data_IF_726743068051
#
_entry.id   IF_726743068051
#
_cell.length_a   1.000
_cell.length_b   1.000
_cell.length_c   1.000
_cell.angle_alpha   90.00
_cell.angle_beta   90.00
_cell.angle_gamma   90.00
#
_symmetry.space_group_name_H-M   'P 1'
#
loop_
_entity.id
_entity.type
_entity.pdbx_description
1 polymer ?
#
# COMPACT_ATOMS: atom_id res chain seq x y z
N UNK A 1 -12.54 22.56 -2.49
CA UNK A 1 -12.25 21.50 -2.91
C UNK A 1 -12.51 20.95 -3.97
N UNK A 2 -11.74 20.46 -5.22
CA UNK A 2 -11.49 20.27 -6.79
C UNK A 2 -12.81 19.49 -7.01
N UNK A 3 -13.36 19.24 -8.36
CA UNK A 3 -14.42 18.68 -8.52
C UNK A 3 -14.27 17.20 -9.19
N UNK A 4 -14.47 15.86 -8.60
CA UNK A 4 -14.48 14.31 -8.30
C UNK A 4 -15.06 13.92 -8.76
N UNK A 5 -14.73 12.78 -8.97
CA UNK A 5 -15.65 11.21 -9.46
C UNK A 5 -15.20 10.54 -7.93
N UNK A 6 -16.88 9.67 -7.11
CA UNK A 6 -16.77 9.01 -6.62
C UNK A 6 -16.84 7.70 -6.71
N UNK A 7 -16.17 6.50 -6.95
CA UNK A 7 -16.72 5.29 -7.24
C UNK A 7 -16.17 4.34 -6.36
N UNK A 8 -16.37 3.29 -5.35
CA UNK A 8 -15.87 2.33 -4.88
C UNK A 8 -16.97 1.17 -4.69
N UNK A 9 -16.75 0.21 -5.96
CA UNK A 9 -17.50 -0.69 -5.55
C UNK A 9 -17.53 -2.31 -4.91
N UNK A 10 -16.35 -2.13 -3.86
CA UNK A 10 -15.71 -3.05 -3.25
C UNK A 10 -16.58 -3.37 -1.74
N UNK A 11 -17.37 -4.81 -2.06
CA UNK A 11 -17.98 -5.48 -1.14
C UNK A 11 -17.00 -5.19 -0.01
N UNK A 12 -17.05 -5.18 1.29
CA UNK A 12 -16.32 -5.55 2.38
C UNK A 12 -17.32 -6.34 3.14
N UNK A 13 -16.54 -7.81 3.56
CA UNK A 13 -17.30 -9.01 4.54
C UNK A 13 -16.12 -8.69 5.50
N UNK A 14 -16.71 -8.06 6.94
CA UNK A 14 -15.87 -7.59 7.92
C UNK A 14 -16.22 -8.31 9.16
N UNK A 15 -15.58 -8.93 10.10
CA UNK A 15 -15.52 -9.79 11.07
C UNK A 15 -15.48 -10.78 11.18
N UNK A 16 -15.25 -11.54 12.58
CA UNK A 16 -14.90 -12.84 12.68
C UNK A 16 -15.93 -13.70 11.75
N UNK A 17 -15.42 -14.88 11.21
CA UNK A 17 -16.34 -15.79 10.23
C UNK A 17 -16.53 -15.47 9.12
N UNK A 18 -16.60 -14.14 8.59
CA UNK A 18 -16.92 -13.48 7.23
C UNK A 18 -16.86 -14.34 6.33
N UNK A 19 -15.68 -15.20 6.65
CA UNK A 19 -14.88 -15.57 5.00
C UNK A 19 -16.05 -17.08 4.50
N UNK A 20 -17.20 -17.43 5.41
CA UNK A 20 -17.89 -18.69 4.84
C UNK A 20 -19.22 -17.62 4.20
N UNK A 21 -19.17 -16.15 3.90
CA UNK A 21 -20.46 -15.70 2.86
C UNK A 21 -19.87 -15.42 2.02
N UNK A 22 -18.25 -15.89 1.51
CA UNK A 22 -17.59 -15.41 0.10
C UNK A 22 -18.52 -16.79 -0.72
N UNK A 23 -19.07 -17.64 -0.01
CA UNK A 23 -19.84 -18.78 -0.96
C UNK A 23 -21.07 -18.30 -2.18
N UNK A 24 -21.59 -16.98 -1.77
CA UNK A 24 -22.95 -16.67 -2.25
C UNK A 24 -21.98 -15.55 -3.47
N UNK A 25 -20.47 -14.94 -3.11
CA UNK A 25 -19.77 -14.46 -4.18
C UNK A 25 -19.24 -14.97 -5.52
N UNK A 26 -19.38 -16.25 -5.28
CA UNK A 26 -18.21 -16.83 -6.24
C UNK A 26 -19.41 -17.88 -6.89
N UNK A 27 -20.61 -18.07 -6.14
CA UNK A 27 -22.03 -19.00 -6.91
C UNK A 27 -21.27 -19.50 -8.41
N UNK A 28 -21.44 -18.57 -9.21
CA UNK A 28 -21.26 -18.80 -11.16
C UNK A 28 -19.80 -19.14 -11.42
N UNK A 29 -19.26 -18.78 -10.67
CA UNK A 29 -17.46 -19.28 -11.05
C UNK A 29 -17.48 -20.83 -10.55
N UNK A 30 -16.90 -21.86 -11.45
CA UNK A 30 -16.62 -23.00 -11.43
C UNK A 30 -15.19 -22.95 -11.01
N UNK A 31 -13.94 -22.47 -11.61
CA UNK A 31 -12.75 -22.74 -11.60
C UNK A 31 -11.74 -21.68 -11.16
N UNK A 32 -11.68 -22.13 -9.76
CA UNK A 32 -11.09 -21.08 -8.92
C UNK A 32 -9.50 -20.88 -9.03
N UNK A 33 -8.88 -19.47 -9.19
CA UNK A 33 -7.03 -19.58 -8.98
C UNK A 33 -7.11 -18.91 -7.66
N UNK A 34 -6.40 -20.16 -6.58
CA UNK A 34 -6.56 -19.47 -4.98
C UNK A 34 -4.77 -19.16 -5.66
N UNK A 35 -4.56 -17.61 -5.33
CA UNK A 35 -3.21 -17.40 -5.20
C UNK A 35 -2.80 -16.91 -3.67
N UNK A 36 -1.84 -17.50 -3.29
CA UNK A 36 -1.45 -17.34 -2.11
C UNK A 36 -0.14 -16.68 -2.17
N UNK A 37 0.65 -15.95 -0.81
CA UNK A 37 1.99 -15.85 -0.16
C UNK A 37 2.56 -17.65 0.33
N UNK A 38 3.71 -17.38 0.85
CA UNK A 38 4.30 -18.45 1.04
C UNK A 38 3.47 -19.56 2.27
N UNK A 39 3.51 -19.16 3.50
CA UNK A 39 2.88 -20.40 4.44
C UNK A 39 2.23 -19.37 5.42
N UNK A 40 1.98 -17.90 5.46
CA UNK A 40 0.94 -17.29 6.16
C UNK A 40 -0.22 -17.76 6.66
N UNK A 41 -0.90 -17.55 5.42
CA UNK A 41 -1.98 -17.93 5.04
C UNK A 41 -2.74 -19.81 5.74
N UNK A 42 -1.30 -20.82 5.63
CA UNK A 42 -1.96 -21.86 6.10
C UNK A 42 -1.79 -21.85 7.93
N UNK A 43 -0.84 -20.83 7.93
CA UNK A 43 -0.38 -21.02 9.52
C UNK A 43 -1.39 -20.06 10.48
N UNK A 44 -2.38 -19.22 9.80
CA UNK A 44 -3.64 -18.25 10.52
C UNK A 44 -4.59 -19.13 10.39
N UNK A 45 -4.71 -19.80 10.12
CA UNK A 45 -6.22 -20.46 9.88
C UNK A 45 -7.07 -20.61 8.66
N UNK A 46 -6.41 -19.38 7.89
CA UNK A 46 -7.51 -18.88 6.61
C UNK A 46 -7.76 -20.12 5.62
N UNK A 47 -6.62 -20.63 5.36
CA UNK A 47 -6.19 -21.55 4.43
C UNK A 47 -7.54 -22.56 4.70
N UNK A 48 -7.54 -23.52 5.75
CA UNK A 48 -8.58 -24.07 6.18
C UNK A 48 -9.88 -23.83 6.08
N UNK A 49 -10.14 -23.30 6.20
CA UNK A 49 -11.65 -22.30 6.50
C UNK A 49 -12.21 -22.27 4.70
N UNK A 50 -10.69 -21.30 4.11
CA UNK A 50 -10.79 -21.30 2.40
C UNK A 50 -11.20 -23.00 1.60
N UNK A 51 -10.62 -23.72 1.88
CA UNK A 51 -10.78 -25.10 1.62
C UNK A 51 -11.99 -25.67 1.85
N UNK A 52 -12.61 -25.09 2.75
CA UNK A 52 -14.15 -25.60 3.32
C UNK A 52 -14.96 -24.89 2.53
N UNK A 53 -14.59 -23.58 2.28
CA UNK A 53 -15.74 -22.66 1.47
C UNK A 53 -15.24 -23.15 0.25
N UNK A 54 -14.30 -23.78 -0.27
CA UNK A 54 -13.90 -23.82 -2.09
C UNK A 54 -14.35 -25.33 -2.32
N UNK A 55 -14.64 -26.02 -1.45
CA UNK A 55 -14.86 -27.85 -1.57
C UNK A 55 -15.84 -28.12 -2.65
N UNK A 56 -16.72 -27.53 -2.77
CA UNK A 56 -17.28 -27.45 -4.43
C UNK A 56 -16.94 -27.13 -5.87
N UNK A 57 -15.61 -26.27 -5.50
CA UNK A 57 -14.43 -25.76 -6.82
C UNK A 57 -14.02 -26.13 -7.14
N UNK A 58 -13.64 -26.62 -8.16
CA UNK A 58 -12.44 -26.96 -9.03
C UNK A 58 -11.39 -25.63 -8.63
N UNK A 59 -10.40 -26.10 -7.30
CA UNK A 59 -9.55 -25.05 -6.78
C UNK A 59 -8.14 -25.59 -7.87
N UNK A 60 -7.72 -24.10 -8.54
CA UNK A 60 -6.03 -23.98 -9.07
C UNK A 60 -5.24 -23.77 -7.54
N UNK A 61 -4.65 -23.54 -7.12
CA UNK A 61 -3.03 -23.11 -6.66
C UNK A 61 -2.24 -22.73 -7.00
N UNK A 62 -1.97 -21.37 -6.80
CA UNK A 62 -1.18 -20.53 -7.23
C UNK A 62 0.16 -20.36 -5.86
N UNK A 63 1.02 -20.70 -5.22
CA UNK A 63 2.06 -20.01 -3.99
C UNK A 63 3.21 -19.77 -4.10
N UNK A 64 3.42 -19.00 -3.53
CA UNK A 64 4.75 -18.39 -3.22
C UNK A 64 4.90 -17.12 -3.81
N UNK A 65 3.68 -16.40 -3.96
CA UNK A 65 4.15 -15.05 -4.17
C UNK A 65 4.85 -13.99 -3.14
N UNK A 66 6.14 -13.69 -3.66
CA UNK A 66 7.15 -13.15 -3.15
C UNK A 66 6.65 -11.33 -2.76
N UNK A 67 7.04 -11.13 -1.54
CA UNK A 67 7.24 -9.67 -1.51
C UNK A 67 7.31 -8.54 -2.29
N UNK A 68 7.01 -7.82 -2.77
CA UNK A 68 7.07 -6.78 -4.38
C UNK A 68 7.17 -7.40 -5.11
N UNK A 69 5.28 -8.48 -5.66
CA UNK A 69 5.24 -9.09 -6.68
C UNK A 69 6.26 -8.69 -8.03
N UNK A 70 6.57 -9.40 -8.54
CA UNK A 70 7.51 -9.54 -9.44
C UNK A 70 6.94 -10.49 -11.14
N UNK A 71 7.18 -9.45 -11.91
CA UNK A 71 6.23 -9.40 -13.37
C UNK A 71 6.91 -11.29 -13.76
N UNK A 72 8.11 -11.27 -13.68
CA UNK A 72 8.23 -13.14 -14.26
C UNK A 72 7.32 -13.68 -13.48
N UNK A 73 7.05 -13.81 -12.27
CA UNK A 73 6.38 -14.96 -11.89
C UNK A 73 5.17 -14.30 -12.12
N UNK A 74 4.30 -13.54 -12.39
CA UNK A 74 2.91 -12.68 -12.67
C UNK A 74 2.95 -13.98 -14.33
N UNK A 75 4.25 -13.88 -15.33
CA UNK A 75 3.83 -14.66 -16.51
C UNK A 75 3.68 -15.95 -16.49
N UNK A 76 4.18 -16.23 -15.05
CA UNK A 76 4.09 -17.96 -15.25
C UNK A 76 2.74 -18.55 -14.68
N UNK A 77 2.34 -17.66 -13.50
CA UNK A 77 0.81 -17.63 -13.31
C UNK A 77 0.16 -17.47 -14.52
N UNK A 78 0.18 -16.51 -15.12
CA UNK A 78 -1.08 -16.16 -15.86
C UNK A 78 -1.43 -17.32 -17.18
N UNK A 79 -0.09 -17.71 -17.34
CA UNK A 79 -0.20 -19.08 -18.25
C UNK A 79 -0.26 -20.72 -17.37
N UNK A 80 -0.28 -20.75 -16.43
CA UNK A 80 -1.11 -21.86 -15.44
C UNK A 80 -2.57 -21.41 -15.34
N UNK A 81 -3.07 -20.26 -15.62
CA UNK A 81 -4.35 -19.58 -15.17
C UNK A 81 -5.29 -19.79 -16.54
N UNK A 82 -4.47 -19.47 -17.75
CA UNK A 82 -5.29 -19.54 -18.99
C UNK A 82 -4.94 -21.10 -19.43
N UNK A 83 -4.19 -22.08 -19.23
CA UNK A 83 -4.30 -23.43 -19.10
C UNK A 83 -5.72 -24.16 -18.76
N UNK A 84 -5.31 -23.51 -17.36
CA UNK A 84 -6.78 -24.19 -16.25
C UNK A 84 -8.09 -23.42 -16.80
N UNK A 85 -8.21 -22.78 -17.58
CA UNK A 85 -9.43 -22.10 -18.02
C UNK A 85 -10.20 -21.16 -16.68
N UNK A 86 -9.36 -20.48 -15.96
CA UNK A 86 -9.74 -19.90 -14.73
C UNK A 86 -10.63 -19.31 -15.09
N UNK A 87 -11.81 -19.02 -14.46
CA UNK A 87 -12.63 -18.06 -14.44
C UNK A 87 -13.01 -17.25 -13.25
N UNK A 88 -12.39 -17.30 -11.84
CA UNK A 88 -12.24 -16.10 -10.95
C UNK A 88 -11.10 -16.26 -9.99
N UNK A 89 -10.37 -15.76 -9.27
CA UNK A 89 -9.11 -15.44 -8.59
C UNK A 89 -9.86 -14.95 -7.34
N UNK A 90 -8.78 -16.00 -6.29
CA UNK A 90 -9.28 -15.58 -4.76
C UNK A 90 -7.68 -15.05 -4.27
N UNK A 91 -7.53 -14.14 -3.71
CA UNK A 91 -6.20 -13.64 -3.31
C UNK A 91 -6.40 -14.02 -2.08
N UNK A 92 -5.42 -14.41 -1.03
CA UNK A 92 -5.04 -14.68 0.43
C UNK A 92 -4.02 -14.37 0.85
N UNK A 93 -3.68 -13.35 1.52
CA UNK A 93 -2.68 -13.08 1.67
C UNK A 93 -2.41 -11.17 2.13
N UNK A 94 -1.45 -10.89 2.33
CA UNK A 94 -0.97 -8.86 2.41
C UNK A 94 -0.57 -8.65 1.34
N UNK A 95 -0.65 -7.35 0.72
CA UNK A 95 -1.07 -6.76 -0.44
C UNK A 95 -0.14 -7.02 -1.52
N UNK A 96 0.92 -8.04 -1.25
CA UNK A 96 1.67 -8.27 -2.48
C UNK A 96 1.05 -9.23 -3.31
N UNK A 97 0.38 -9.96 -2.41
CA UNK A 97 -0.76 -11.07 -2.63
C UNK A 97 -1.79 -10.45 -3.40
N UNK A 98 -2.57 -9.85 -3.06
CA UNK A 98 -3.59 -9.00 -3.73
C UNK A 98 -3.22 -7.56 -5.20
N UNK A 99 -2.16 -7.53 -4.73
CA UNK A 99 -1.44 -6.67 -6.09
C UNK A 99 -0.82 -7.35 -6.98
N UNK A 100 -0.47 -8.89 -6.92
CA UNK A 100 -0.08 -9.74 -7.74
C UNK A 100 -1.75 -10.16 -8.56
N UNK A 101 -2.83 -10.41 -7.83
CA UNK A 101 -3.72 -11.00 -7.73
C UNK A 101 -4.31 -10.03 -9.08
N UNK A 102 -4.49 -8.51 -8.83
CA UNK A 102 -4.87 -7.84 -9.61
C UNK A 102 -3.88 -7.51 -10.73
N UNK A 103 -2.70 -7.54 -10.93
CA UNK A 103 -2.00 -7.97 -12.20
C UNK A 103 -2.31 -9.04 -13.12
N UNK A 104 -2.92 -10.38 -12.09
CA UNK A 104 -3.28 -11.56 -13.37
C UNK A 104 -4.73 -11.04 -13.61
N UNK A 105 -5.69 -10.36 -13.29
CA UNK A 105 -7.01 -10.03 -13.78
C UNK A 105 -6.55 -9.32 -14.47
N UNK A 106 -5.53 -7.83 -14.96
CA UNK A 106 -5.36 -6.94 -15.81
C UNK A 106 -5.19 -8.23 -17.17
N UNK A 107 -3.83 -9.20 -17.35
CA UNK A 107 -3.43 -9.41 -17.84
C UNK A 107 -4.31 -11.21 -18.61
N UNK A 108 -4.44 -11.51 -17.35
CA UNK A 108 -5.35 -12.53 -18.13
C UNK A 108 -5.95 -13.03 -19.60
N UNK A 109 -6.71 -11.77 -20.28
CA UNK A 109 -6.78 -11.46 -21.62
C UNK A 109 -6.27 -10.51 -22.24
N UNK A 110 -5.29 -10.37 -21.81
CA UNK A 110 -4.38 -9.26 -22.73
C UNK A 110 -3.69 -10.58 -23.81
N UNK A 111 -3.88 -9.80 -25.28
CA UNK A 111 -2.32 -10.41 -26.11
C UNK A 111 -0.81 -10.05 -26.39
N UNK A 112 -0.07 -9.23 -25.17
CA UNK A 112 0.35 -8.55 -25.47
C UNK A 112 1.39 -9.55 -25.12
N UNK A 113 2.68 -9.44 -26.42
CA UNK A 113 4.34 -10.75 -25.77
C UNK A 113 4.93 -10.21 -24.61
N UNK A 114 5.01 -9.03 -24.32
CA UNK A 114 5.35 -8.48 -23.30
C UNK A 114 4.50 -7.41 -22.14
N UNK A 115 3.93 -8.52 -20.80
CA UNK A 115 2.82 -7.71 -20.08
C UNK A 115 3.36 -6.94 -18.82
N UNK A 116 4.98 -6.55 -19.32
CA UNK A 116 5.00 -4.92 -18.48
C UNK A 116 4.94 -4.44 -19.07
N UNK A 117 3.89 -4.20 -20.58
CA UNK A 117 3.44 -2.50 -21.36
C UNK A 117 2.07 -2.73 -20.72
N UNK A 118 1.31 -3.18 -19.70
CA UNK A 118 0.16 -3.42 -19.79
C UNK A 118 0.33 -2.20 -17.92
N UNK A 119 1.54 -1.76 -17.84
CA UNK A 119 1.55 -0.91 -16.80
C UNK A 119 1.79 0.52 -17.24
N UNK A 120 1.96 0.46 -18.44
CA UNK A 120 2.08 1.66 -19.19
C UNK A 120 0.68 2.38 -19.58
N UNK A 121 0.67 3.31 -19.19
CA UNK A 121 -1.17 4.36 -19.09
C UNK A 121 -1.95 4.29 -20.36
N UNK A 122 -1.01 4.78 -21.54
CA UNK A 122 -1.67 4.73 -23.04
C UNK A 122 -1.12 3.59 -23.61
N UNK A 123 -1.56 2.03 -22.62
CA UNK A 123 -1.47 1.09 -23.52
C UNK A 123 -3.08 0.73 -23.53
N UNK A 124 -3.38 0.22 -24.70
CA UNK A 124 -4.77 -0.09 -25.02
C UNK A 124 -5.18 -1.53 -24.04
N UNK A 125 -5.82 -1.52 -22.85
CA UNK A 125 -6.35 -2.56 -22.96
C UNK A 125 -7.82 -3.71 -22.90
N UNK A 126 -7.24 -4.81 -22.47
CA UNK A 126 -8.48 -6.16 -23.06
C UNK A 126 -9.16 -5.67 -22.73
N UNK A 127 -10.70 -5.68 -23.17
CA UNK A 127 -12.13 -5.26 -23.17
C UNK A 127 -12.67 -5.97 -22.36
N UNK A 128 -12.36 -7.45 -21.11
CA UNK A 128 -12.22 -7.93 -20.27
C UNK A 128 -11.68 -8.32 -19.33
N UNK A 129 -11.46 -7.83 -17.64
CA UNK A 129 -10.90 -8.63 -17.01
C UNK A 129 -11.09 -9.64 -16.51
N UNK A 130 -10.54 -10.43 -15.53
CA UNK A 130 -10.65 -11.86 -15.02
C UNK A 130 -11.02 -11.28 -13.43
N UNK A 131 -12.40 -11.19 -13.54
CA UNK A 131 -13.41 -10.96 -12.19
C UNK A 131 -12.18 -11.55 -10.33
N UNK A 132 -11.73 -10.77 -9.28
CA UNK A 132 -11.45 -11.20 -8.16
C UNK A 132 -11.66 -11.09 -6.85
N UNK A 133 -11.47 -12.25 -5.73
CA UNK A 133 -11.68 -11.10 -4.89
C UNK A 133 -10.49 -11.48 -4.09
N UNK A 134 -10.36 -10.61 -2.18
CA UNK A 134 -9.58 -10.78 -1.48
C UNK A 134 -9.75 -11.40 -0.30
N UNK A 135 -8.90 -11.97 0.41
CA UNK A 135 -8.67 -11.85 1.75
C UNK A 135 -7.24 -11.52 2.38
N UNK A 136 -8.07 -10.36 3.19
CA UNK A 136 -6.53 -9.47 3.50
C UNK A 136 -6.21 -10.28 5.24
N UNK A 137 -4.50 -10.81 5.38
CA UNK A 137 -3.97 -11.04 6.24
C UNK A 137 -3.24 -10.38 6.74
N UNK A 138 -2.37 -9.19 6.06
CA UNK A 138 -1.93 -8.20 6.80
C UNK A 138 -1.63 -6.91 6.24
N UNK A 139 -2.86 -6.36 7.02
CA UNK A 139 -3.23 -5.18 6.95
C UNK A 139 -2.40 -4.29 6.68
N UNK A 140 -2.14 -2.65 5.90
CA UNK A 140 -1.11 -2.00 5.84
C UNK A 140 -1.88 -1.26 4.41
N UNK A 141 -0.94 -1.77 3.65
CA UNK A 141 -0.79 -1.12 1.77
C UNK A 141 -2.67 -0.79 1.64
N UNK A 142 -3.37 -1.42 2.11
CA UNK A 142 -5.06 -1.16 1.75
C UNK A 142 -5.15 -1.44 0.51
N UNK A 143 -4.82 -2.27 -0.42
CA UNK A 143 -4.82 -2.56 -1.72
C UNK A 143 -6.13 -3.02 -1.87
N UNK A 144 -6.89 -3.76 -0.74
CA UNK A 144 -8.05 -4.69 -0.98
C UNK A 144 -9.28 -3.65 -0.73
N UNK A 145 -9.35 -2.31 -0.68
CA UNK A 145 -10.11 -1.42 -0.43
C UNK A 145 -10.04 -0.50 -1.79
N UNK A 146 -9.50 -0.46 -2.75
CA UNK A 146 -8.82 0.41 -3.93
C UNK A 146 -8.55 -0.14 -5.28
N UNK A 147 -8.72 0.48 -6.28
CA UNK A 147 -7.96 0.30 -7.75
C UNK A 147 -6.90 0.11 -8.41
N UNK A 148 -5.78 0.74 -7.01
CA UNK A 148 -4.66 0.36 -7.60
C UNK A 148 -3.92 -0.56 -7.37
N UNK A 149 -2.87 -1.29 -8.16
CA UNK A 149 -2.34 -2.27 -8.07
C UNK A 149 -0.18 -2.08 -8.23
N UNK A 150 0.75 -2.23 -7.59
CA UNK A 150 1.99 -2.35 -7.57
C UNK A 150 2.34 -3.56 -8.00
N UNK A 151 3.74 -3.59 -9.18
CA UNK A 151 4.20 -4.90 -9.26
C UNK A 151 5.64 -4.05 -9.93
N UNK A 152 6.25 -5.34 -9.34
CA UNK A 152 8.30 -4.75 -9.75
C UNK A 152 8.66 -5.85 -11.20
N UNK A 153 9.51 -5.05 -11.59
CA UNK A 153 10.00 -5.51 -12.77
C UNK A 153 11.98 -5.65 -12.46
N UNK A 154 12.24 -6.72 -11.74
CA UNK A 154 13.92 -6.80 -11.12
C UNK A 154 14.55 -6.26 -12.71
N UNK A 155 14.58 -7.19 -13.43
CA UNK A 155 15.19 -6.88 -14.99
C UNK A 155 15.27 -5.16 -15.16
N UNK A 156 14.50 -4.38 -15.09
CA UNK A 156 14.29 -3.48 -15.47
C UNK A 156 14.29 -2.63 -14.33
N UNK A 157 14.71 -3.10 -13.40
CA UNK A 157 14.75 -1.69 -11.71
C UNK A 157 14.15 -1.05 -11.77
N UNK A 158 12.79 -1.59 -11.82
CA UNK A 158 11.16 -0.61 -12.22
C UNK A 158 10.17 -1.62 -11.09
N UNK A 159 9.36 -0.40 -10.59
CA UNK A 159 8.13 -0.67 -9.56
C UNK A 159 7.47 0.25 -10.11
N UNK A 160 6.06 -0.48 -10.51
CA UNK A 160 5.41 1.26 -11.11
C UNK A 160 4.15 0.15 -10.21
N UNK A 161 3.09 1.74 -9.92
CA UNK A 161 1.93 1.59 -10.03
C UNK A 161 0.68 2.38 -11.33
N UNK A 162 -0.06 1.29 -10.67
CA UNK A 162 -0.97 1.52 -12.00
C UNK A 162 -2.53 1.35 -11.50
N UNK A 163 -3.27 2.31 -11.88
CA UNK A 163 -4.79 2.45 -11.43
C UNK A 163 -5.92 2.10 -12.85
N UNK A 164 -6.53 1.31 -12.42
CA UNK A 164 -7.81 1.09 -13.41
C UNK A 164 -9.10 0.69 -12.42
N UNK A 165 -10.57 0.82 -12.81
CA UNK A 165 -11.58 0.83 -12.39
C UNK A 165 -11.92 -0.44 -11.96
N UNK A 166 -11.39 -1.68 -13.31
CA UNK A 166 -11.75 -2.99 -13.32
C UNK A 166 -10.37 -3.66 -11.91
N UNK A 167 -9.87 -3.01 -11.39
CA UNK A 167 -8.94 -3.38 -10.21
C UNK A 167 -9.53 -3.45 -9.12
N UNK A 168 -10.56 -2.50 -8.86
CA UNK A 168 -11.44 -3.22 -7.44
C UNK A 168 -11.72 -4.27 -7.47
N UNK A 169 -11.48 -5.36 -6.57
CA UNK A 169 -12.32 -6.48 -5.85
C UNK A 169 -13.41 -6.19 -5.91
N UNK A 170 -14.27 -8.08 -6.35
CA UNK A 170 -15.61 -7.84 -6.18
C UNK A 170 -15.55 -7.80 -4.74
N UNK A 171 -15.40 -8.46 -3.74
CA UNK A 171 -15.23 -8.45 -2.46
C UNK A 171 -14.19 -8.57 -2.04
N UNK A 172 -13.54 -7.86 -0.46
CA UNK A 172 -12.64 -7.98 0.44
C UNK A 172 -13.28 -8.47 1.97
N UNK A 173 -12.68 -9.35 2.14
CA UNK A 173 -12.97 -10.45 3.39
C UNK A 173 -12.12 -9.60 4.27
N UNK A 174 -12.45 -8.83 5.35
CA UNK A 174 -11.67 -8.44 6.49
C UNK A 174 -11.73 -8.84 7.80
N UNK A 175 -10.92 -10.22 8.20
CA UNK A 175 -11.23 -10.85 9.17
C UNK A 175 -10.05 -11.11 10.28
N UNK A 176 -10.52 -10.06 11.58
CA UNK A 176 -9.22 -9.71 12.29
C UNK A 176 -8.40 -11.24 12.60
N UNK A 177 -9.12 -12.15 13.01
CA UNK A 177 -8.81 -13.26 13.58
C UNK A 177 -7.48 -13.63 12.29
N UNK A 178 -7.28 -13.48 11.33
CA UNK A 178 -6.30 -13.80 10.64
C UNK A 178 -4.78 -12.90 10.49
N UNK A 179 -5.06 -12.35 11.15
CA UNK A 179 -3.69 -11.22 11.85
C UNK A 179 -3.26 -11.23 13.33
N UNK A 180 -3.93 -12.36 13.82
CA UNK A 180 -3.91 -12.39 15.38
C UNK A 180 -2.36 -13.18 15.60
N UNK A 181 -1.75 -13.99 14.95
CA UNK A 181 -0.35 -14.53 14.36
C UNK A 181 0.33 -13.86 13.90
N UNK A 182 0.39 -12.37 13.36
CA UNK A 182 0.90 -11.61 12.08
C UNK A 182 1.99 -11.04 13.38
N UNK A 183 3.65 -11.69 13.09
CA UNK A 183 4.91 -11.47 13.65
C UNK A 183 4.72 -9.62 13.91
N UNK A 184 5.43 -9.30 14.99
CA UNK A 184 5.57 -7.66 15.17
C UNK A 184 6.23 -7.09 14.05
N UNK A 185 7.31 -7.51 13.49
CA UNK A 185 7.75 -6.64 12.29
C UNK A 185 6.47 -6.04 11.31
N UNK A 186 5.98 -7.65 10.70
CA UNK A 186 4.83 -7.36 9.78
C UNK A 186 3.94 -6.29 10.19
N UNK A 187 3.30 -6.38 11.95
CA UNK A 187 2.66 -5.39 11.91
C UNK A 187 3.03 -4.02 12.25
N UNK A 188 4.63 -4.07 12.58
CA UNK A 188 4.91 -2.69 11.83
C UNK A 188 4.85 -1.87 10.84
N UNK A 189 5.20 -3.25 9.89
CA UNK A 189 5.40 -2.33 8.37
C UNK A 189 4.49 -2.03 8.15
N UNK A 190 3.13 -2.74 8.31
CA UNK A 190 1.62 -2.56 7.90
C UNK A 190 0.83 -1.00 8.91
N UNK A 191 1.16 -0.80 10.05
CA UNK A 191 1.31 0.38 10.40
C UNK A 191 1.89 1.63 10.04
N UNK A 192 3.18 1.12 9.53
CA UNK A 192 3.89 2.30 8.61
C UNK A 192 3.65 2.92 7.77
N UNK A 193 3.14 2.10 6.79
CA UNK A 193 2.32 1.77 5.63
C UNK A 193 1.21 2.68 5.65
N UNK A 194 0.56 2.19 6.27
CA UNK A 194 -0.95 3.05 6.49
C UNK A 194 -0.66 4.64 6.88
N UNK A 195 -0.19 4.40 7.58
CA UNK A 195 0.49 6.27 8.61
C UNK A 195 0.80 6.86 7.61
N UNK A 196 1.83 6.78 6.81
CA UNK A 196 2.30 7.69 5.62
C UNK A 196 1.47 7.74 4.29
N UNK A 197 0.90 6.50 4.57
CA UNK A 197 -0.36 7.08 3.13
C UNK A 197 -0.90 7.42 3.78
N UNK A 198 -2.23 7.68 4.90
CA UNK A 198 -2.92 9.01 5.00
C UNK A 198 -1.94 10.65 5.41
N UNK A 199 -0.93 10.25 5.69
CA UNK A 199 0.02 11.57 5.59
C UNK A 199 0.31 12.25 4.54
N UNK A 200 0.43 11.35 3.48
CA UNK A 200 0.81 12.05 2.26
C UNK A 200 -0.55 12.25 1.45
N UNK A 201 -1.69 12.53 2.04
CA UNK A 201 -2.67 12.64 1.23
C UNK A 201 -3.15 13.66 2.16
N UNK A 202 -3.07 13.96 3.19
CA UNK A 202 -3.03 15.01 4.51
C UNK A 202 -2.20 16.17 4.16
N UNK A 203 -1.00 15.69 4.26
CA UNK A 203 -0.09 17.15 4.36
C UNK A 203 0.72 17.69 3.09
N UNK A 204 -0.54 18.35 2.59
CA UNK A 204 -0.64 19.11 1.34
C UNK A 204 -0.95 20.70 1.09
N UNK A 205 -0.70 20.97 0.26
CA UNK A 205 -1.14 22.35 0.30
C UNK A 205 -2.62 22.54 0.66
N UNK A 206 -3.40 23.63 1.52
CA UNK A 206 -4.37 23.52 1.92
C UNK A 206 -5.24 24.34 0.56
N UNK A 207 -6.47 23.68 0.80
CA UNK A 207 -7.41 23.83 -0.39
C UNK A 207 -9.17 23.90 0.20
N UNK A 208 -9.23 24.92 1.46
CA UNK A 208 -10.25 25.78 2.58
C UNK A 208 -10.27 24.52 4.12
N UNK A 209 -11.68 24.18 4.70
CA UNK A 209 -11.72 23.58 5.42
C UNK A 209 -12.64 22.13 5.26
N UNK A 210 -12.18 21.07 5.07
CA UNK A 210 -12.61 19.96 4.71
C UNK A 210 -12.46 18.68 5.73
N UNK A 211 -14.12 18.17 5.19
CA UNK A 211 -14.28 17.15 6.03
C UNK A 211 -13.03 16.18 5.85
N UNK A 212 -12.52 15.78 4.68
CA UNK A 212 -11.40 14.85 4.63
C UNK A 212 -10.29 14.98 5.36
N UNK A 213 -9.84 15.91 5.87
CA UNK A 213 -8.89 16.83 6.89
C UNK A 213 -9.36 16.18 7.93
N UNK A 214 -10.28 15.99 8.59
CA UNK A 214 -11.13 15.70 9.37
C UNK A 214 -10.82 14.12 9.39
N UNK A 215 -11.46 13.40 8.61
CA UNK A 215 -11.26 11.59 8.53
C UNK A 215 -9.35 11.36 8.10
N UNK A 216 -8.84 12.16 7.65
CA UNK A 216 -7.61 11.97 7.99
C UNK A 216 -6.91 11.94 9.16
N UNK A 217 -7.39 12.89 9.99
CA UNK A 217 -6.90 13.78 11.85
C UNK A 217 -7.25 12.39 12.43
N UNK A 218 -8.66 11.90 12.29
CA UNK A 218 -9.05 10.62 12.66
C UNK A 218 -8.85 9.31 12.96
N UNK A 219 -7.95 8.66 11.66
CA UNK A 219 -7.00 7.84 11.22
C UNK A 219 -6.12 7.72 12.03
N UNK A 220 -5.13 9.27 11.45
CA UNK A 220 -4.00 9.23 12.25
C UNK A 220 -4.10 9.22 14.23
N UNK A 221 -5.00 9.76 14.60
CA UNK A 221 -5.52 9.91 16.23
C UNK A 221 -5.63 8.34 16.49
N UNK A 222 -6.16 7.61 15.71
CA UNK A 222 -6.90 6.25 15.90
C UNK A 222 -5.45 5.40 15.98
N UNK A 223 -4.82 5.51 14.57
CA UNK A 223 -3.56 4.38 14.25
C UNK A 223 -2.66 4.94 15.80
N UNK A 224 -2.42 6.22 16.35
CA UNK A 224 -1.36 6.92 16.98
C UNK A 224 -1.61 6.23 18.59
N UNK A 225 -3.36 6.17 18.67
CA UNK A 225 -3.63 5.58 19.70
C UNK A 225 -3.35 3.83 20.27
N UNK A 226 -3.96 3.77 19.09
CA UNK A 226 -4.16 1.77 18.78
C UNK A 226 -3.01 0.98 19.02
N UNK A 227 -1.88 1.59 18.32
CA UNK A 227 -0.23 0.87 17.97
C UNK A 227 0.53 0.24 19.36
N UNK A 228 0.30 1.67 20.49
CA UNK A 228 1.07 1.13 21.41
C UNK A 228 0.17 0.29 22.22
N UNK A 229 -1.26 -0.22 22.04
CA UNK A 229 -1.41 -1.15 23.18
C UNK A 229 -1.52 -2.60 21.98
N UNK A 230 -2.03 -2.60 20.86
CA UNK A 230 -1.11 -3.67 20.03
C UNK A 230 0.17 -4.05 20.23
N UNK A 231 1.14 -3.22 19.88
CA UNK A 231 2.20 -3.96 20.78
C UNK A 231 2.31 -4.36 21.75
N UNK A 232 2.13 -4.14 22.67
CA UNK A 232 1.87 -4.92 24.18
C UNK A 232 0.97 -6.00 24.32
N UNK A 233 -0.01 -6.23 23.16
CA UNK A 233 -0.54 -7.20 22.93
C UNK A 233 -1.62 -7.45 21.28
N UNK A 234 -0.41 -8.40 20.91
CA UNK A 234 -0.51 -8.34 19.66
C UNK A 234 -1.54 -9.42 18.74
N UNK A 235 -2.23 -10.40 20.05
CA UNK A 235 -3.54 -11.05 20.03
C UNK A 235 -4.79 -10.33 20.47
N UNK A 236 -4.86 -9.38 21.00
CA UNK A 236 -5.77 -8.14 20.74
C UNK A 236 -6.90 -7.86 19.63
N UNK A 237 -7.81 -8.97 19.75
CA UNK A 237 -8.59 -8.92 18.27
C UNK A 237 -9.40 -7.89 18.10
N UNK A 238 -9.86 -6.26 19.32
CA UNK A 238 -10.80 -5.33 18.82
C UNK A 238 -9.76 -4.63 18.33
N UNK A 239 -8.24 -4.31 18.64
CA UNK A 239 -7.65 -3.58 18.41
C UNK A 239 -7.33 -4.08 16.86
N UNK A 240 -6.68 -5.34 16.40
CA UNK A 240 -6.45 -5.56 15.37
C UNK A 240 -7.49 -5.53 14.43
N UNK A 241 -8.81 -5.52 14.77
CA UNK A 241 -9.95 -5.06 14.16
C UNK A 241 -10.03 -3.76 13.95
N UNK A 242 -9.30 -2.69 14.78
CA UNK A 242 -9.59 -1.13 14.19
C UNK A 242 -8.50 -1.04 13.32
N UNK A 243 -7.19 -1.33 13.83
CA UNK A 243 -6.13 -1.43 12.90
C UNK A 243 -6.53 -1.65 11.42
N UNK A 244 -6.98 -3.15 11.15
CA UNK A 244 -7.35 -3.45 9.25
C UNK A 244 -8.16 -2.61 9.14
N UNK A 245 -9.24 -2.09 9.55
CA UNK A 245 -10.11 -1.21 9.16
C UNK A 245 -9.71 0.24 8.94
N UNK A 246 -8.61 1.06 9.64
CA UNK A 246 -7.52 1.59 9.67
C UNK A 246 -7.22 1.86 7.85
N UNK A 247 -6.42 0.30 8.12
CA UNK A 247 -5.25 0.29 6.38
C UNK A 247 -6.62 0.34 5.64
N UNK A 248 -7.32 -0.25 5.26
CA UNK A 248 -8.28 -0.45 4.38
C UNK A 248 -9.08 1.19 3.85
N UNK A 249 -9.29 2.00 5.01
CA UNK A 249 -9.69 3.04 4.54
C UNK A 249 -8.91 4.36 4.70
N UNK A 250 -7.75 3.31 4.65
CA UNK A 250 -5.99 4.91 4.36
C UNK A 250 -6.27 5.33 3.08
N UNK A 251 -6.46 4.32 2.48
CA UNK A 251 -6.37 4.30 0.26
C UNK A 251 -7.71 4.08 -0.19
N UNK A 252 -8.83 3.42 0.49
CA UNK A 252 -10.15 3.68 -0.22
C UNK A 252 -10.89 4.48 -0.81
N UNK A 253 -10.19 6.10 -1.16
CA UNK A 253 -10.35 6.80 -1.74
C UNK A 253 -11.39 7.96 -0.52
N UNK A 254 -11.59 7.90 0.47
CA UNK A 254 -12.60 8.62 1.14
C UNK A 254 -11.66 10.04 1.31
N UNK A 255 -10.54 9.88 1.87
CA UNK A 255 -9.79 11.13 2.46
C UNK A 255 -9.12 12.06 1.40
N UNK A 256 -8.96 11.97 0.30
CA UNK A 256 -8.73 12.48 -0.91
C UNK A 256 -9.54 13.38 -2.02
N UNK A 257 -10.64 12.29 -2.01
CA UNK A 257 -11.54 12.82 -2.83
C UNK A 257 -11.79 14.74 -2.71
N UNK A 258 -11.41 15.05 -3.84
CA UNK A 258 -11.25 16.60 -4.38
C UNK A 258 -10.09 17.32 -3.57
N UNK A 259 -9.09 16.28 -3.00
CA UNK A 259 -7.90 16.87 -2.26
C UNK A 259 -6.77 16.81 -2.89
N UNK A 260 -5.79 17.48 -3.33
CA UNK A 260 -4.34 17.14 -3.90
C UNK A 260 -3.92 15.99 -2.86
N UNK A 261 -3.17 15.25 -3.51
CA UNK A 261 -2.22 14.55 -2.65
C UNK A 261 -0.75 14.14 -3.37
N UNK A 262 0.52 13.94 -2.03
CA UNK A 262 1.65 13.78 -2.69
C UNK A 262 2.22 12.77 -2.40
N UNK A 263 2.87 11.51 -3.26
CA UNK A 263 3.41 10.63 -3.15
C UNK A 263 4.94 10.50 -3.31
N UNK A 264 4.99 11.47 -3.02
CA UNK A 264 6.97 12.14 -2.67
C UNK A 264 8.01 10.62 -2.11
N UNK A 265 7.07 10.59 -0.74
CA UNK A 265 7.52 9.59 -0.12
C UNK A 265 7.67 8.51 -0.50
N UNK A 266 6.55 7.72 -1.21
CA UNK A 266 6.40 6.13 -1.70
C UNK A 266 7.27 6.68 -2.95
N UNK A 267 7.22 7.12 -3.53
CA UNK A 267 8.24 7.73 -4.97
C UNK A 267 9.44 6.98 -4.60
N UNK A 268 10.19 8.16 -4.04
CA UNK A 268 11.41 7.91 -3.36
C UNK A 268 11.76 6.35 -2.79
N UNK A 269 10.65 6.16 -1.86
CA UNK A 269 11.53 5.02 -1.10
C UNK A 269 10.84 3.46 -1.59
N UNK A 270 9.98 3.72 -2.87
CA UNK A 270 10.46 2.56 -4.11
C UNK A 270 11.38 2.42 -5.00
N UNK A 271 12.57 3.87 -4.72
CA UNK A 271 13.48 3.56 -5.38
C UNK A 271 14.54 2.99 -4.25
N UNK A 272 14.54 3.64 -3.35
CA UNK A 272 15.05 2.49 -1.86
C UNK A 272 14.88 1.33 -2.23
N UNK A 273 13.65 0.56 -2.68
CA UNK A 273 13.33 -0.91 -2.70
C UNK A 273 13.94 -1.55 -3.69
N UNK A 274 13.59 -1.00 -4.65
CA UNK A 274 13.92 -1.70 -5.84
C UNK A 274 15.34 -1.83 -6.17
N UNK A 275 16.44 -0.57 -5.96
CA UNK A 275 17.82 -0.55 -6.22
C UNK A 275 18.20 -1.25 -4.90
N UNK A 276 17.91 -1.02 -3.87
CA UNK A 276 18.67 -1.53 -2.57
C UNK A 276 18.08 -2.56 -1.85
N UNK A 277 17.07 -2.79 -2.71
CA UNK A 277 16.10 -4.41 -1.76
C UNK A 277 15.63 -4.06 0.10
N UNK A 278 15.69 -2.59 0.34
CA UNK A 278 15.35 -2.34 1.67
C UNK A 278 13.90 -2.25 1.48
N UNK A 279 13.27 -2.79 2.65
CA UNK A 279 12.14 -3.37 2.98
C UNK A 279 11.25 -2.31 3.02
N UNK A 280 9.64 -2.29 2.40
CA UNK A 280 8.67 -0.80 1.88
C UNK A 280 8.80 0.22 2.90
N UNK A 281 7.92 -0.04 3.95
CA UNK A 281 7.91 0.34 4.81
C UNK A 281 9.08 1.64 5.84
N UNK A 282 10.19 1.06 6.36
CA UNK A 282 11.53 1.14 6.81
C UNK A 282 11.90 2.08 5.56
N UNK A 283 11.99 2.06 3.88
CA UNK A 283 12.31 2.86 3.25
C UNK A 283 11.14 4.38 3.10
N UNK A 284 10.28 3.76 3.28
CA UNK A 284 9.43 5.17 3.62
C UNK A 284 9.87 5.93 4.75
N UNK A 285 10.41 5.64 5.80
CA UNK A 285 10.78 6.20 7.12
C UNK A 285 11.91 6.83 6.72
N UNK A 286 12.86 6.40 6.52
CA UNK A 286 13.92 7.05 5.92
C UNK A 286 14.06 8.17 5.07
N UNK A 287 13.01 8.32 4.00
CA UNK A 287 13.21 9.27 2.99
C UNK A 287 12.01 10.81 3.91
N UNK A 288 10.98 10.25 4.62
CA UNK A 288 10.09 11.19 4.98
C UNK A 288 10.96 11.85 5.61
N UNK A 289 11.24 11.68 7.08
CA UNK A 289 12.18 12.71 7.66
C UNK A 289 12.60 14.28 6.98
N UNK A 290 13.41 13.78 5.68
CA UNK A 290 14.34 14.65 5.07
C UNK A 290 13.16 15.66 3.81
N UNK A 291 12.40 14.79 3.29
CA UNK A 291 11.23 15.40 2.50
C UNK A 291 10.85 16.06 3.26
N UNK A 292 10.08 16.20 4.70
CA UNK A 292 9.21 16.97 5.55
C UNK A 292 10.01 18.22 5.60
N UNK A 293 11.38 18.14 5.69
CA UNK A 293 12.13 19.86 5.90
C UNK A 293 12.26 20.08 5.06
N UNK A 294 12.48 19.29 3.74
CA UNK A 294 13.07 19.92 2.82
C UNK A 294 11.92 20.65 2.23
N UNK A 295 10.89 19.99 1.72
CA UNK A 295 9.14 21.16 1.69
C UNK A 295 8.57 21.89 3.01
N UNK A 296 9.48 22.32 3.49
CA UNK A 296 8.35 22.32 5.54
C UNK A 296 7.81 23.42 4.64
N UNK A 297 8.28 24.82 3.87
CA UNK A 297 7.92 25.94 3.03
C UNK A 297 6.55 25.96 2.39
N UNK A 298 5.82 24.43 1.92
CA UNK A 298 4.90 23.86 1.23
C UNK A 298 4.00 23.41 2.29
N UNK A 299 4.18 22.39 2.74
CA UNK A 299 3.53 21.64 4.07
C UNK A 299 3.35 22.31 5.47
N UNK A 300 3.69 23.58 5.40
CA UNK A 300 3.82 24.33 6.70
C UNK A 300 2.27 24.60 7.45
N UNK A 301 1.92 25.37 6.28
CA UNK A 301 -0.07 24.87 7.33
C UNK A 301 -0.64 23.87 7.78
N UNK A 302 -0.36 23.11 6.76
CA UNK A 302 -1.10 21.28 7.33
C UNK A 302 0.24 20.90 8.56
N UNK A 303 1.01 20.97 8.38
CA UNK A 303 2.16 20.18 9.81
C UNK A 303 1.50 21.25 10.99
N UNK A 304 1.02 22.57 11.03
CA UNK A 304 0.73 23.41 12.33
C UNK A 304 -0.77 22.99 12.26
N UNK A 305 -1.50 22.64 11.17
CA UNK A 305 -2.95 22.45 11.75
C UNK A 305 -2.86 20.64 12.03
N UNK A 306 -2.27 19.80 11.43
CA UNK A 306 -2.10 18.81 12.43
C UNK A 306 -1.13 18.86 13.55
N UNK A 307 -0.54 19.15 14.12
CA UNK A 307 0.33 19.98 15.30
C UNK A 307 -0.85 19.83 16.39
N UNK A 308 -1.32 21.05 16.18
CA UNK A 308 -2.63 22.04 16.58
C UNK A 308 -3.71 20.67 17.30
N UNK A 309 -4.12 20.18 15.93
CA UNK A 309 -5.20 19.82 16.34
C UNK A 309 -5.11 17.83 16.77
N UNK A 310 -4.31 17.04 16.47
CA UNK A 310 -3.92 16.23 16.08
C UNK A 310 -2.89 15.81 18.24
N UNK A 311 -1.89 16.90 18.03
CA UNK A 311 -1.31 16.54 19.01
C UNK A 311 -1.18 17.27 20.08
N UNK A 312 -2.07 18.44 19.83
CA UNK A 312 -2.49 19.45 21.07
C UNK A 312 -1.88 20.21 21.23
N UNK A 313 -0.41 20.63 20.45
CA UNK A 313 0.68 21.54 20.02
C UNK A 313 0.34 23.24 19.98
N UNK A 314 0.44 23.80 21.19
CA UNK A 314 0.17 25.52 20.94
C UNK A 314 1.91 26.25 20.79
N UNK A 315 1.69 27.13 20.50
CA UNK A 315 2.39 28.35 20.34
C UNK A 315 2.75 28.95 19.12
N UNK A 316 3.87 29.53 19.13
CA UNK A 316 4.11 29.99 17.41
C UNK A 316 4.39 28.82 16.52
N UNK A 317 3.82 29.27 15.10
CA UNK A 317 4.00 28.46 13.96
C UNK A 317 5.38 27.79 13.74
N UNK A 318 6.08 27.88 13.64
CA UNK A 318 7.83 27.17 13.31
C UNK A 318 7.80 26.20 14.62
N UNK A 319 7.61 26.76 15.57
CA UNK A 319 8.24 25.87 16.86
C UNK A 319 7.12 24.64 16.78
N UNK A 320 5.49 24.79 16.73
CA UNK A 320 4.53 23.97 16.31
C UNK A 320 5.02 22.86 15.07
N UNK A 321 5.43 23.34 14.07
CA UNK A 321 5.44 22.97 12.70
C UNK A 321 7.00 21.84 12.84
N UNK A 322 7.52 22.13 13.69
CA UNK A 322 8.73 21.46 14.07
C UNK A 322 8.78 20.10 15.02
N UNK A 323 8.42 20.46 15.96
CA UNK A 323 7.34 20.07 17.10
C UNK A 323 6.83 18.92 16.21
N UNK A 324 5.61 19.14 15.29
CA UNK A 324 4.75 17.84 14.42
C UNK A 324 5.59 17.31 13.99
N UNK A 325 6.70 17.39 13.11
CA UNK A 325 7.89 16.69 12.25
C UNK A 325 8.09 15.48 13.43
N UNK A 326 9.04 16.00 14.67
CA UNK A 326 9.52 15.41 15.36
C UNK A 326 8.71 13.99 15.96
N UNK A 327 7.06 14.86 16.39
CA UNK A 327 6.55 13.26 17.28
C UNK A 327 6.36 12.62 15.81
N UNK A 328 6.03 13.11 14.72
CA UNK A 328 5.83 11.34 13.48
C UNK A 328 6.23 10.61 13.55
N UNK A 329 7.92 11.10 13.44
CA UNK A 329 9.20 10.61 13.70
C UNK A 329 9.52 9.99 14.80
N UNK A 330 9.22 10.44 15.87
CA UNK A 330 9.39 10.17 17.34
C UNK A 330 8.78 8.39 17.15
N UNK A 331 7.09 8.64 16.66
CA UNK A 331 6.32 7.44 16.43
C UNK A 331 6.77 6.50 15.54
N UNK A 332 7.22 7.10 14.46
CA UNK A 332 8.07 5.85 13.19
C UNK A 332 9.03 5.62 13.36
N UNK A 333 9.92 5.87 13.66
CA UNK A 333 11.29 5.12 14.67
C UNK A 333 11.17 4.43 15.30
N UNK A 334 9.98 4.83 16.09
CA UNK A 334 10.03 3.59 17.39
C UNK A 334 9.33 1.94 16.94
N UNK A 335 9.08 1.93 16.31
CA UNK A 335 8.13 1.00 15.02
C UNK A 335 9.13 0.72 14.08
N UNK A 336 10.25 1.30 13.71
CA UNK A 336 10.92 1.28 12.61
C UNK A 336 12.48 1.05 13.15
N UNK A 337 13.23 0.51 14.43
CA UNK A 337 14.06 0.58 14.39
C UNK A 337 15.54 0.59 12.95
N UNK A 338 15.45 0.07 12.01
CA UNK A 338 16.18 0.45 11.02
C UNK A 338 15.99 1.73 10.06
N UNK A 339 16.00 2.47 10.92
CA UNK A 339 15.52 4.25 9.78
C UNK A 339 16.36 4.62 9.44
N UNK A 340 17.61 4.51 8.84
CA UNK A 340 18.45 5.39 8.37
C UNK A 340 19.27 4.29 7.29
N UNK A 341 19.96 4.71 5.99
CA UNK A 341 20.88 4.21 5.09
C UNK A 341 21.83 3.54 5.87
N UNK A 342 22.53 4.33 6.71
CA UNK A 342 23.74 3.60 7.43
C UNK A 342 23.30 2.36 8.08
N UNK A 343 21.93 2.13 8.64
CA UNK A 343 21.71 0.67 9.06
C UNK A 343 21.77 -0.34 8.10
N UNK A 344 21.72 -0.40 7.02
CA UNK A 344 21.83 -1.30 5.73
C UNK A 344 23.13 -1.17 5.00
N UNK A 345 24.09 -0.45 5.85
CA UNK A 345 25.36 -0.25 5.15
C UNK A 345 25.46 0.41 3.83
N UNK A 346 25.00 1.87 3.94
CA UNK A 346 24.62 2.31 2.77
C UNK A 346 25.00 3.67 3.13
N UNK A 347 26.08 4.82 2.19
CA UNK A 347 26.33 5.83 2.26
C UNK A 347 24.87 6.43 1.93
N UNK A 348 24.99 8.13 2.34
CA UNK A 348 23.96 8.62 1.72
C UNK A 348 24.49 9.31 0.76
N UNK A 349 25.67 10.14 0.44
CA UNK A 349 26.12 10.66 -0.90
C UNK A 349 26.30 9.39 -2.20
N UNK A 350 26.92 7.74 -1.58
CA UNK A 350 26.88 7.38 -2.38
C UNK A 350 25.49 7.05 -3.41
N UNK A 351 24.38 7.04 -2.60
CA UNK A 351 23.16 6.18 -2.40
C UNK A 351 22.34 7.44 -3.27
N UNK A 352 22.55 8.70 -3.12
CA UNK A 352 22.00 9.90 -3.95
C UNK A 352 22.33 10.01 -5.15
N UNK A 353 23.71 9.76 -5.68
CA UNK A 353 24.54 9.80 -6.99
C UNK A 353 23.70 8.67 -7.88
N UNK A 354 24.01 7.60 -6.84
CA UNK A 354 23.03 6.37 -7.51
C UNK A 354 22.06 7.04 -8.25
N UNK A 355 21.37 6.99 -7.30
CA UNK A 355 19.63 7.49 -7.83
C UNK A 355 20.02 8.57 -8.82
N UNK A 356 20.25 9.38 -8.99
CA UNK A 356 20.32 10.93 -9.33
C UNK A 356 20.90 10.31 -11.01
N UNK A 357 21.57 9.48 -11.27
CA UNK A 357 22.36 8.94 -12.25
C UNK A 357 21.06 7.74 -12.78
N UNK A 358 20.29 6.88 -12.06
CA UNK A 358 19.55 5.63 -12.19
C UNK A 358 18.08 6.73 -13.24
N UNK A 359 17.92 8.08 -12.63
CA UNK A 359 16.81 9.10 -12.93
C UNK A 359 16.88 9.51 -14.15
N UNK A 360 18.27 9.85 -14.49
CA UNK A 360 18.83 10.84 -16.04
C UNK A 360 18.56 9.75 -16.59
N UNK A 361 18.41 8.30 -16.94
CA UNK A 361 18.47 7.36 -17.53
C UNK A 361 16.82 6.88 -17.68
N UNK A 362 15.76 7.46 -17.33
CA UNK A 362 14.63 6.78 -17.12
C UNK A 362 13.85 8.09 -17.33
N UNK A 363 12.69 7.91 -18.18
CA UNK A 363 11.67 9.17 -18.38
C UNK A 363 11.13 9.82 -17.30
N UNK A 364 11.44 10.42 -16.47
CA UNK A 364 11.18 10.76 -15.19
C UNK A 364 10.41 12.27 -15.48
N UNK A 365 9.04 12.14 -14.83
CA UNK A 365 8.44 13.67 -14.57
C UNK A 365 8.61 13.83 -13.05
N UNK A 366 8.50 15.48 -12.72
CA UNK A 366 8.49 16.10 -11.62
C UNK A 366 7.39 15.55 -10.79
N UNK A 367 7.79 15.19 -9.15
CA UNK A 367 6.91 14.53 -8.03
C UNK A 367 6.42 15.24 -7.70
N UNK A 368 5.02 15.69 -6.43
CA UNK A 368 4.74 16.17 -5.64
C UNK A 368 3.49 16.56 -5.84
N UNK A 369 2.75 16.94 -4.70
CA UNK A 369 1.33 17.98 -4.88
C UNK A 369 1.12 19.22 -6.07
N UNK A 370 2.53 19.54 -6.16
CA UNK A 370 2.74 20.93 -6.86
C UNK A 370 3.84 20.35 -8.33
N UNK A 371 3.85 18.77 -8.42
CA UNK A 371 5.02 18.57 -9.66
C UNK A 371 6.02 19.52 -9.31
N UNK A 372 6.70 19.67 -8.11
CA UNK A 372 8.08 20.37 -8.15
C UNK A 372 8.69 20.20 -7.41
N UNK A 373 9.31 18.69 -7.42
CA UNK A 373 10.85 17.76 -6.84
C UNK A 373 11.01 17.38 -8.11
N UNK A 374 11.94 17.65 -8.54
CA UNK A 374 12.70 17.06 -9.78
C UNK A 374 14.03 16.18 -9.42
N UNK A 375 14.86 15.85 -10.20
CA UNK A 375 15.64 15.01 -9.53
C UNK A 375 16.61 15.25 -8.93
N UNK A 376 17.22 16.48 -9.24
CA UNK A 376 18.55 17.32 -8.26
C UNK A 376 17.53 17.62 -6.62
N UNK A 377 16.16 17.82 -6.75
CA UNK A 377 15.53 17.93 -5.57
C UNK A 377 15.51 16.18 -4.62
N UNK A 378 15.90 15.47 -5.55
CA UNK A 378 15.67 14.11 -4.63
C UNK A 378 17.26 13.29 -4.23
N UNK A 379 18.01 14.25 -4.98
CA UNK A 379 19.53 13.85 -4.51
C UNK A 379 19.31 14.66 -3.45
N UNK A 380 19.22 15.65 -3.27
CA UNK A 380 19.33 16.42 -1.92
C UNK A 380 18.33 16.16 -0.69
N UNK A 381 17.35 15.49 -0.84
CA UNK A 381 16.63 14.53 0.11
C UNK A 381 17.45 13.62 0.48
N UNK A 382 17.89 12.63 -0.66
CA UNK A 382 17.98 11.36 0.29
C UNK A 382 20.26 11.48 0.69
N UNK A 383 20.61 12.39 0.14
CA UNK A 383 22.00 12.57 0.46
C UNK A 383 22.02 13.08 1.92
N UNK A 384 21.02 13.77 2.63
CA UNK A 384 20.47 14.17 4.23
C UNK A 384 19.94 12.58 5.15
N UNK A 385 19.50 11.34 4.17
CA UNK A 385 19.09 10.12 4.95
C UNK A 385 19.93 9.58 5.59
#
# INVERSE_FOLDING_TARGET
>A
MKNYYSYNPVKFLFGRGMLSNISSEISDYKKILLVIGKNSVKRNGCYKQLKNVLASKNVFEFSGVEPNPEIKQAEDAIKFARKNKIDFIIAAGGGSVIDFAKFLSLAYFSKKKNLWDLMKFETILPSRFLPFGCIQTCPGSGTESNNALVISNKKLKKKNTYYNLSLYPKFSVLDPEFTLNLPLDKTCIGITDMFIHVLEQYLTYPIGKNLQDRQAEALIMTILECTPKLLKNLQDYKIRATIMWCGASAVNGTINRGMPVDWSTHYIGNLLTILYNITHAPALVIVLEQLLFYKIKNKKKKLYQLGSRVFGLKGKENKVVNDTINLIMKFLKKINPKNKLKHYGLDADTVSEEVNTYLQNQSFTKIGENEDIDIQDIKKIISRC
#
